data_IF_530036885689
#
_entry.id   IF_530036885689
#
_cell.length_a   1.000
_cell.length_b   1.000
_cell.length_c   1.000
_cell.angle_alpha   90.00
_cell.angle_beta   90.00
_cell.angle_gamma   90.00
#
_symmetry.space_group_name_H-M   'P 1'
#
loop_
_entity.id
_entity.type
_entity.pdbx_description
1 polymer ?
#
# COMPACT_ATOMS: atom_id res chain seq x y z
N UNK A 1 -10.90 -23.62 -17.44
CA UNK A 1 -11.69 -22.21 -17.45
C UNK A 1 -10.79 -20.91 -17.46
N UNK A 2 -10.88 -20.39 -18.54
CA UNK A 2 -9.71 -18.62 -17.52
C UNK A 2 -10.37 -17.79 -16.67
N UNK A 3 -10.06 -18.16 -15.40
CA UNK A 3 -10.97 -17.01 -14.43
C UNK A 3 -10.31 -16.16 -14.68
N UNK A 4 -11.11 -14.91 -15.10
CA UNK A 4 -11.23 -13.51 -15.51
C UNK A 4 -11.66 -12.69 -14.10
N UNK A 5 -10.03 -12.22 -13.83
CA UNK A 5 -10.66 -10.92 -12.42
C UNK A 5 -11.01 -9.65 -12.84
N UNK A 6 -11.90 -8.66 -12.18
CA UNK A 6 -12.15 -7.27 -13.03
C UNK A 6 -10.65 -6.57 -11.82
N UNK A 7 -9.92 -5.86 -13.13
CA UNK A 7 -8.52 -5.11 -12.23
C UNK A 7 -9.11 -4.14 -11.72
N UNK A 8 -9.93 -3.57 -11.37
CA UNK A 8 -10.81 -2.25 -11.02
C UNK A 8 -11.43 -2.74 -9.28
N UNK A 9 -12.15 -3.57 -9.43
CA UNK A 9 -13.15 -4.39 -7.86
C UNK A 9 -12.55 -5.52 -7.38
N UNK A 10 -11.43 -6.31 -8.51
CA UNK A 10 -11.13 -7.58 -8.04
C UNK A 10 -11.80 -8.62 -7.78
N UNK A 11 -13.25 -8.95 -8.47
CA UNK A 11 -14.09 -9.71 -8.51
C UNK A 11 -13.47 -10.79 -9.81
N UNK A 12 -14.11 -11.89 -9.19
CA UNK A 12 -13.81 -12.95 -10.05
C UNK A 12 -14.90 -12.66 -11.03
N UNK A 13 -14.97 -12.84 -12.64
CA UNK A 13 -15.89 -13.00 -13.48
C UNK A 13 -15.89 -14.44 -14.13
N UNK A 14 -17.73 -14.84 -14.60
CA UNK A 14 -17.50 -15.85 -15.14
C UNK A 14 -17.20 -16.07 -16.75
N UNK A 15 -16.23 -16.98 -17.12
CA UNK A 15 -15.84 -16.96 -18.09
C UNK A 15 -16.70 -16.73 -19.57
N UNK A 16 -17.36 -16.08 -19.35
CA UNK A 16 -18.52 -16.32 -21.03
C UNK A 16 -17.74 -15.36 -21.95
N UNK A 17 -16.58 -15.50 -22.26
CA UNK A 17 -15.92 -15.35 -23.26
C UNK A 17 -17.13 -13.78 -24.07
N UNK A 18 -16.04 -12.72 -23.91
CA UNK A 18 -16.67 -11.29 -24.56
C UNK A 18 -17.30 -10.45 -23.88
N UNK A 19 -17.17 -10.81 -22.54
CA UNK A 19 -17.87 -9.51 -21.54
C UNK A 19 -16.59 -8.36 -21.71
N UNK A 20 -16.97 -7.23 -22.43
CA UNK A 20 -16.03 -5.86 -22.88
C UNK A 20 -15.79 -5.44 -21.59
N UNK A 21 -16.98 -5.25 -20.44
CA UNK A 21 -17.57 -4.84 -19.36
C UNK A 21 -17.74 -5.33 -17.98
N UNK A 22 -16.87 -5.25 -16.45
CA UNK A 22 -17.44 -5.59 -15.67
C UNK A 22 -18.75 -5.99 -14.98
N UNK A 23 -19.54 -6.80 -14.82
CA UNK A 23 -20.95 -6.92 -14.49
C UNK A 23 -21.23 -5.94 -13.15
N UNK A 24 -19.72 -6.42 -12.30
CA UNK A 24 -20.27 -5.58 -10.86
C UNK A 24 -19.71 -4.16 -11.03
N UNK A 25 -18.93 -3.43 -11.45
CA UNK A 25 -18.40 -2.03 -11.66
C UNK A 25 -18.19 -1.42 -12.44
N UNK A 26 -18.65 -2.16 -13.56
CA UNK A 26 -19.06 -1.18 -15.33
C UNK A 26 -17.69 -0.93 -15.94
N UNK A 27 -16.18 -1.19 -15.00
CA UNK A 27 -15.57 -0.70 -16.01
C UNK A 27 -14.58 -2.14 -16.86
N UNK A 28 -14.02 -1.51 -18.07
CA UNK A 28 -13.57 -2.59 -19.05
C UNK A 28 -12.77 -3.56 -18.60
N UNK A 29 -13.57 -4.90 -18.93
CA UNK A 29 -11.98 -6.04 -18.77
C UNK A 29 -11.44 -6.19 -20.02
N UNK A 30 -10.09 -6.44 -19.55
CA UNK A 30 -9.10 -6.60 -20.39
C UNK A 30 -9.16 -8.18 -20.23
N UNK A 31 -8.57 -8.92 -21.01
CA UNK A 31 -7.90 -10.38 -20.92
C UNK A 31 -6.84 -10.59 -20.04
N UNK A 32 -6.69 -11.13 -18.99
CA UNK A 32 -5.58 -11.44 -18.52
C UNK A 32 -4.70 -12.31 -19.03
N UNK A 33 -3.32 -11.88 -19.42
CA UNK A 33 -2.47 -12.87 -19.62
C UNK A 33 -1.97 -13.41 -18.47
N UNK A 34 -2.41 -15.17 -18.66
CA UNK A 34 -1.70 -16.29 -17.49
C UNK A 34 -0.24 -16.11 -17.71
N UNK A 35 0.35 -15.27 -16.69
CA UNK A 35 1.35 -15.02 -16.69
C UNK A 35 2.33 -16.63 -16.13
N UNK A 36 3.18 -16.99 -16.54
CA UNK A 36 3.24 -18.23 -15.74
C UNK A 36 3.53 -17.97 -14.26
N UNK A 37 3.44 -19.40 -13.89
CA UNK A 37 3.63 -19.39 -11.99
C UNK A 37 5.37 -19.11 -11.78
N UNK A 38 5.60 -18.27 -10.62
CA UNK A 38 6.80 -18.41 -10.15
C UNK A 38 7.30 -19.54 -10.04
N UNK A 39 8.88 -19.47 -10.30
CA UNK A 39 9.66 -20.08 -10.31
C UNK A 39 10.33 -20.75 -8.35
N UNK A 40 9.57 -22.18 -8.52
CA UNK A 40 9.87 -22.56 -7.13
C UNK A 40 11.34 -21.96 -6.58
N UNK A 41 12.27 -22.14 -7.05
CA UNK A 41 13.19 -21.63 -6.77
C UNK A 41 13.41 -20.21 -6.44
N UNK A 42 12.56 -18.95 -7.37
CA UNK A 42 12.70 -17.57 -6.98
C UNK A 42 11.90 -17.33 -5.51
N UNK A 43 10.73 -18.32 -5.17
CA UNK A 43 10.15 -18.45 -3.85
C UNK A 43 11.00 -18.68 -2.65
N UNK A 44 11.64 -19.85 -2.96
CA UNK A 44 12.72 -20.08 -1.88
C UNK A 44 13.88 -18.86 -1.86
N UNK A 45 14.49 -18.25 -2.39
CA UNK A 45 15.06 -16.86 -2.07
C UNK A 45 14.27 -15.71 -1.30
N UNK A 46 13.14 -15.70 -1.68
CA UNK A 46 11.64 -14.76 -1.00
C UNK A 46 11.33 -15.03 0.57
N UNK A 47 11.61 -16.15 0.56
CA UNK A 47 11.21 -16.90 2.39
C UNK A 47 12.60 -17.27 2.89
N UNK A 48 13.87 -16.95 2.32
CA UNK A 48 15.16 -16.56 2.88
C UNK A 48 15.81 -15.40 3.20
N UNK A 49 14.42 -14.94 2.41
CA UNK A 49 15.01 -13.21 2.53
C UNK A 49 14.16 -12.65 3.40
N UNK A 50 13.14 -13.35 4.06
CA UNK A 50 12.05 -13.13 5.38
C UNK A 50 12.53 -13.79 6.47
N UNK A 51 13.13 -14.63 6.60
CA UNK A 51 13.84 -15.19 7.53
C UNK A 51 15.10 -14.30 7.77
N UNK A 52 15.43 -13.65 7.24
CA UNK A 52 17.05 -12.54 7.98
C UNK A 52 16.14 -11.75 8.09
N UNK A 53 16.99 -11.12 9.51
CA UNK A 53 17.05 -10.00 10.03
C UNK A 53 17.27 -8.85 9.54
N UNK A 54 18.59 -8.79 9.28
CA UNK A 54 19.68 -7.75 8.66
C UNK A 54 18.78 -7.41 7.61
N UNK A 55 18.36 -5.98 7.09
CA UNK A 55 17.86 -5.48 5.97
C UNK A 55 19.30 -5.48 5.04
N UNK A 56 21.12 -5.60 5.26
CA UNK A 56 21.40 -5.48 3.86
C UNK A 56 21.41 -6.41 3.48
N UNK A 57 21.77 -7.59 4.59
CA UNK A 57 21.64 -9.37 3.95
C UNK A 57 20.43 -9.61 3.43
N UNK A 58 19.61 -8.91 3.27
CA UNK A 58 18.23 -9.44 2.84
C UNK A 58 18.58 -8.87 1.39
N UNK A 59 18.79 -7.68 1.40
CA UNK A 59 18.96 -6.70 0.04
C UNK A 59 20.07 -7.64 -0.82
N UNK A 60 21.08 -7.84 -0.45
CA UNK A 60 22.36 -8.67 -1.03
C UNK A 60 21.90 -10.31 -1.59
N UNK A 61 20.51 -10.97 -0.91
CA UNK A 61 20.46 -11.97 -0.61
C UNK A 61 19.05 -11.87 -2.14
N UNK A 62 18.43 -11.10 -2.33
CA UNK A 62 17.39 -10.53 -3.37
C UNK A 62 18.04 -9.88 -4.69
N UNK A 63 19.00 -8.97 -4.58
CA UNK A 63 19.60 -8.56 -5.50
C UNK A 63 20.33 -9.58 -6.64
N UNK A 64 20.68 -10.99 -6.05
CA UNK A 64 21.57 -11.73 -6.10
C UNK A 64 20.34 -12.64 -7.34
N UNK A 65 19.36 -12.53 -6.42
CA UNK A 65 18.35 -13.72 -6.90
C UNK A 65 17.43 -12.52 -8.13
N UNK A 66 17.59 -11.85 -8.26
CA UNK A 66 17.29 -10.60 -9.11
C UNK A 66 17.92 -10.79 -10.33
N UNK A 67 19.11 -11.01 -10.47
CA UNK A 67 19.95 -11.44 -11.70
C UNK A 67 19.76 -12.65 -12.01
N UNK A 68 19.65 -13.82 -11.09
CA UNK A 68 19.02 -15.13 -11.95
C UNK A 68 17.71 -15.38 -12.09
N UNK A 69 16.72 -14.39 -11.74
CA UNK A 69 15.04 -14.60 -12.07
C UNK A 69 15.09 -13.13 -11.98
N UNK A 70 14.89 -12.54 -13.38
CA UNK A 70 15.14 -11.16 -13.79
C UNK A 70 13.27 -11.08 -13.75
N UNK A 71 12.61 -12.16 -14.07
CA UNK A 71 11.04 -11.73 -14.64
C UNK A 71 10.23 -12.26 -13.07
N UNK A 72 10.64 -12.67 -12.25
CA UNK A 72 10.04 -12.78 -10.99
C UNK A 72 9.47 -11.72 -10.06
N UNK A 73 8.18 -11.28 -10.20
CA UNK A 73 7.66 -10.40 -9.70
C UNK A 73 8.08 -10.64 -8.11
N UNK A 74 7.66 -11.68 -7.39
CA UNK A 74 7.92 -12.19 -5.90
C UNK A 74 9.20 -11.49 -5.74
N UNK A 75 9.95 -11.17 -6.34
CA UNK A 75 11.39 -11.05 -5.76
C UNK A 75 11.59 -9.58 -5.98
N UNK A 76 11.63 -9.28 -7.39
CA UNK A 76 11.14 -7.68 -7.80
C UNK A 76 10.20 -6.78 -6.42
N UNK A 77 9.33 -7.37 -5.93
CA UNK A 77 8.12 -7.04 -4.97
C UNK A 77 8.75 -6.77 -3.52
N UNK A 78 9.88 -8.28 -3.20
CA UNK A 78 10.39 -7.56 -2.21
C UNK A 78 11.29 -6.70 -1.92
N UNK A 79 12.21 -6.63 -3.10
CA UNK A 79 13.03 -5.07 -3.38
C UNK A 79 12.23 -4.13 -2.96
N UNK A 80 10.93 -3.74 -3.86
CA UNK A 80 10.52 -2.69 -3.75
C UNK A 80 9.95 -2.17 -2.02
N UNK A 81 9.42 -3.23 -1.29
CA UNK A 81 9.25 -3.07 -0.15
C UNK A 81 10.75 -2.95 0.99
N UNK A 82 11.24 -3.23 0.66
CA UNK A 82 13.01 -3.42 1.72
C UNK A 82 13.29 -2.09 1.18
N UNK A 83 12.87 -1.55 -0.19
CA UNK A 83 13.42 0.02 -0.26
C UNK A 83 14.75 0.73 0.40
N UNK A 84 14.64 1.21 1.10
CA UNK A 84 16.01 1.97 1.52
C UNK A 84 16.85 1.45 2.87
N UNK A 85 15.79 0.00 3.40
CA UNK A 85 16.09 -0.37 4.42
C UNK A 85 17.56 -0.69 4.99
N UNK A 86 18.37 -0.87 3.76
CA UNK A 86 19.70 -1.50 3.84
C UNK A 86 20.60 0.11 3.57
N UNK A 87 20.28 1.18 4.00
CA UNK A 87 21.32 2.33 3.87
C UNK A 87 20.91 2.44 5.30
N UNK A 88 20.17 1.90 6.28
CA UNK A 88 20.23 2.55 7.58
C UNK A 88 21.22 2.59 8.21
N UNK A 89 21.31 3.52 8.94
CA UNK A 89 22.55 3.65 9.89
C UNK A 89 22.03 3.32 11.03
N UNK A 90 22.35 1.73 11.91
CA UNK A 90 22.30 1.67 13.37
C UNK A 90 22.18 2.66 14.91
N UNK A 91 23.34 3.46 14.02
CA UNK A 91 23.41 4.23 15.55
C UNK A 91 23.09 5.82 15.14
N UNK A 92 21.79 5.97 14.55
CA UNK A 92 21.03 7.08 13.77
C UNK A 92 19.58 6.58 13.90
N UNK A 93 18.22 7.31 14.46
CA UNK A 93 16.79 6.84 14.25
C UNK A 93 16.63 7.41 13.11
N UNK A 94 16.68 6.83 12.07
CA UNK A 94 15.84 7.49 10.98
C UNK A 94 14.81 6.61 10.09
N UNK A 95 13.64 7.35 10.50
CA UNK A 95 12.23 6.13 9.43
C UNK A 95 12.22 6.86 8.45
N UNK A 96 13.09 7.96 7.70
CA UNK A 96 12.81 8.08 6.43
C UNK A 96 13.23 7.13 5.32
N UNK A 97 13.89 5.99 5.88
CA UNK A 97 14.45 4.89 5.35
C UNK A 97 13.68 3.68 4.65
N UNK A 98 12.32 3.64 5.76
CA UNK A 98 11.16 2.65 5.90
C UNK A 98 10.42 3.24 4.40
N UNK A 99 10.00 2.29 3.66
CA UNK A 99 9.40 2.59 2.16
C UNK A 99 7.57 3.30 3.01
N UNK A 100 7.24 2.73 3.79
CA UNK A 100 5.81 3.26 4.15
C UNK A 100 5.88 4.91 4.78
N UNK A 101 7.07 5.36 5.00
CA UNK A 101 7.00 6.44 5.69
C UNK A 101 6.62 7.75 4.58
N UNK A 102 6.50 7.07 3.23
CA UNK A 102 6.00 7.92 2.67
C UNK A 102 4.66 8.70 2.84
N UNK A 103 3.75 7.82 3.62
CA UNK A 103 2.88 8.77 3.87
C UNK A 103 2.38 9.35 5.08
N UNK A 104 3.82 9.70 5.23
CA UNK A 104 4.28 10.72 6.99
C UNK A 104 3.64 12.37 6.12
N UNK A 105 4.38 12.42 4.53
CA UNK A 105 3.73 13.73 4.01
C UNK A 105 2.21 14.14 4.43
N UNK A 106 1.21 13.17 4.55
CA UNK A 106 -0.11 13.81 4.58
C UNK A 106 -0.50 13.26 5.97
N UNK A 107 0.37 12.89 6.87
CA UNK A 107 -0.07 13.31 8.70
C UNK A 107 0.54 14.08 9.30
N UNK A 108 1.91 14.65 8.96
CA UNK A 108 2.76 15.76 8.93
C UNK A 108 3.25 16.64 8.07
N UNK A 109 2.44 17.34 7.01
CA UNK A 109 3.26 17.93 5.80
C UNK A 109 4.15 19.07 6.17
N UNK A 110 3.84 19.77 7.59
CA UNK A 110 4.71 20.98 7.82
C UNK A 110 5.40 20.32 8.61
N UNK A 111 6.16 19.03 8.77
CA UNK A 111 7.60 18.81 8.97
C UNK A 111 8.29 18.56 7.91
N UNK A 112 8.02 18.94 6.45
CA UNK A 112 8.62 18.78 5.34
C UNK A 112 8.64 20.10 4.14
N UNK A 113 9.69 20.44 3.54
CA UNK A 113 9.99 21.32 2.54
C UNK A 113 9.00 20.61 1.56
N UNK A 114 8.42 21.94 0.64
CA UNK A 114 7.88 21.23 -0.66
C UNK A 114 8.23 20.38 -1.64
N UNK A 115 9.60 20.92 -1.85
CA UNK A 115 10.81 19.50 -2.92
C UNK A 115 10.24 18.50 -2.03
N UNK A 116 10.89 18.33 -1.26
CA UNK A 116 10.35 16.97 -0.32
C UNK A 116 9.21 16.24 -0.26
N UNK A 117 8.29 16.87 0.08
CA UNK A 117 6.93 16.54 -0.47
C UNK A 117 6.75 16.35 -2.13
N UNK A 118 7.22 16.90 -3.21
CA UNK A 118 7.16 16.63 -4.08
C UNK A 118 7.79 14.91 -4.43
N UNK A 119 9.27 14.94 -3.72
CA UNK A 119 9.89 14.07 -4.14
C UNK A 119 8.87 12.42 -3.39
N UNK A 120 8.76 12.57 -2.16
CA UNK A 120 7.78 11.65 -1.79
C UNK A 120 6.28 11.28 -2.20
N UNK A 121 6.38 12.01 -3.57
CA UNK A 121 4.41 12.22 -3.83
C UNK A 121 5.03 10.64 -5.20
N UNK A 122 6.23 11.70 -5.66
CA UNK A 122 7.08 10.91 -6.74
C UNK A 122 8.02 10.01 -6.66
N UNK A 123 8.15 9.61 -5.70
CA UNK A 123 8.67 7.87 -5.07
C UNK A 123 7.23 6.76 -4.78
N UNK A 124 6.11 7.63 -4.98
CA UNK A 124 4.75 6.84 -4.85
C UNK A 124 4.22 6.23 -5.49
N UNK A 125 4.71 6.86 -6.80
CA UNK A 125 4.12 6.62 -7.84
C UNK A 125 5.08 5.90 -9.37
N UNK A 126 5.94 6.38 -9.18
CA UNK A 126 7.71 6.60 -9.96
C UNK A 126 8.41 6.38 -9.93
N UNK A 127 8.66 5.50 -8.78
CA UNK A 127 9.96 4.97 -8.80
C UNK A 127 10.17 3.46 -9.36
N UNK A 128 11.80 3.42 -9.34
CA UNK A 128 12.22 2.61 -10.77
C UNK A 128 11.62 1.26 -10.52
N UNK A 129 11.18 0.69 -8.94
CA UNK A 129 11.61 -0.73 -8.60
C UNK A 129 9.88 -0.65 -8.55
N UNK A 130 8.91 0.13 -8.41
CA UNK A 130 7.79 0.08 -8.93
C UNK A 130 7.05 -0.08 -10.25
N UNK A 131 7.69 0.59 -11.05
CA UNK A 131 7.22 0.20 -12.33
C UNK A 131 7.85 -0.59 -13.05
N UNK A 132 9.01 -1.67 -12.89
CA UNK A 132 9.45 -2.39 -12.77
C UNK A 132 8.49 -3.81 -12.31
N UNK A 133 8.14 -3.71 -10.87
CA UNK A 133 6.69 -4.43 -10.56
C UNK A 133 5.54 -4.04 -10.98
N UNK A 134 5.45 -2.97 -12.05
CA UNK A 134 4.09 -3.06 -12.49
C UNK A 134 4.36 -3.77 -14.48
N UNK A 135 5.19 -3.53 -14.73
CA UNK A 135 5.78 -4.41 -15.84
C UNK A 135 5.41 -6.05 -15.89
N UNK A 136 5.97 -6.48 -14.66
CA UNK A 136 6.27 -7.80 -14.20
C UNK A 136 4.61 -8.24 -14.17
N UNK A 137 3.56 -7.32 -13.82
CA UNK A 137 2.21 -7.51 -12.86
C UNK A 137 1.25 -8.22 -14.21
N UNK A 138 0.69 -8.98 -13.99
CA UNK A 138 -0.35 -9.68 -15.07
C UNK A 138 -1.46 -8.44 -15.16
N UNK A 139 -1.71 -7.86 -13.95
CA UNK A 139 -2.84 -6.75 -13.46
C UNK A 139 -1.96 -5.64 -12.97
N UNK A 140 -1.22 -4.56 -13.57
CA UNK A 140 -0.34 -3.35 -13.09
C UNK A 140 -1.43 -2.70 -11.99
N UNK A 141 -2.22 -2.14 -12.78
CA UNK A 141 -3.79 -1.22 -11.70
C UNK A 141 -3.96 -2.16 -10.53
N UNK A 142 -4.26 -3.23 -10.47
CA UNK A 142 -4.28 -4.25 -8.90
C UNK A 142 -3.01 -3.92 -8.42
N UNK A 143 -2.09 -4.32 -8.68
CA UNK A 143 -0.57 -4.40 -7.96
C UNK A 143 -0.31 -2.96 -7.76
N UNK A 144 -0.62 -1.77 -8.34
CA UNK A 144 -0.43 -0.60 -7.74
C UNK A 144 -1.37 0.19 -6.40
N UNK A 145 -2.63 -0.20 -6.53
CA UNK A 145 -3.78 -0.44 -5.30
C UNK A 145 -3.47 -1.31 -3.99
N UNK A 146 -2.59 -2.84 -4.47
CA UNK A 146 -2.29 -3.44 -3.30
C UNK A 146 -0.71 -3.08 -2.63
N UNK A 147 0.13 -2.30 -3.76
CA UNK A 147 0.92 -1.71 -3.13
C UNK A 147 0.72 -0.45 -1.81
N UNK A 148 0.00 0.67 -2.50
CA UNK A 148 -0.30 1.49 -1.98
C UNK A 148 -1.16 1.01 -0.69
N UNK A 149 -2.21 -0.16 -0.70
CA UNK A 149 -3.01 -0.48 0.62
C UNK A 149 -1.78 -1.18 1.62
N UNK A 150 -0.77 -1.98 0.66
CA UNK A 150 0.03 -2.03 1.66
C UNK A 150 1.26 -1.13 2.41
N UNK A 151 1.96 -0.39 2.01
CA UNK A 151 2.52 0.91 2.51
C UNK A 151 1.26 1.74 3.42
N UNK A 152 -0.09 1.55 3.14
CA UNK A 152 -0.36 2.43 4.00
C UNK A 152 -1.03 1.19 5.51
N UNK A 153 -0.77 0.41 5.29
CA UNK A 153 -1.54 -0.58 6.35
C UNK A 153 0.24 -0.83 7.42
N UNK A 154 1.28 -0.70 6.93
CA UNK A 154 2.65 -1.37 7.46
C UNK A 154 2.64 0.37 8.13
N UNK A 155 2.12 1.42 7.33
CA UNK A 155 1.95 2.89 8.09
C UNK A 155 1.37 3.17 9.33
N UNK A 156 0.17 2.53 9.18
CA UNK A 156 -0.99 2.67 10.36
C UNK A 156 0.13 1.81 11.69
N UNK A 157 0.58 0.45 11.45
CA UNK A 157 1.12 -0.25 12.63
C UNK A 157 2.27 0.38 13.23
N UNK A 158 3.17 1.06 11.96
CA UNK A 158 4.48 1.66 12.58
C UNK A 158 4.26 2.61 12.99
N UNK A 159 3.85 3.53 12.32
CA UNK A 159 3.44 4.87 12.76
C UNK A 159 2.59 5.59 13.37
N UNK A 160 1.27 5.11 13.16
CA UNK A 160 0.42 5.70 14.07
C UNK A 160 0.17 4.29 15.20
N UNK A 161 -0.20 3.22 15.51
CA UNK A 161 0.23 2.42 16.52
C UNK A 161 1.18 2.57 17.32
N UNK A 162 2.18 2.22 16.81
CA UNK A 162 3.82 2.80 16.95
C UNK A 162 4.04 3.98 18.17
N UNK A 163 3.24 4.96 17.71
CA UNK A 163 3.63 6.43 18.52
C UNK A 163 2.50 6.48 19.34
N UNK A 164 3.27 7.02 20.75
CA UNK A 164 2.15 7.65 21.78
C UNK A 164 1.87 8.51 21.83
N UNK A 165 1.39 9.68 20.92
CA UNK A 165 1.01 10.12 20.45
C UNK A 165 -0.60 10.02 20.09
N UNK A 166 -0.61 8.78 19.26
CA UNK A 166 -1.72 8.47 18.66
C UNK A 166 -2.29 6.98 19.27
N UNK A 167 -1.59 6.36 19.86
CA UNK A 167 -1.98 5.40 20.82
C UNK A 167 -1.13 5.78 22.12
N UNK A 168 -2.32 5.78 22.61
CA UNK A 168 -1.95 6.13 24.38
C UNK A 168 -2.44 5.37 24.95
N UNK A 169 -0.66 4.74 25.74
CA UNK A 169 -0.35 3.37 26.56
C UNK A 169 -0.80 4.04 27.65
N UNK A 170 -1.46 2.95 28.42
CA UNK A 170 -1.53 2.85 30.03
C UNK A 170 -0.81 2.37 30.96
N UNK A 171 -0.04 2.28 31.85
CA UNK A 171 1.07 0.94 32.28
C UNK A 171 1.88 0.63 31.28
N UNK A 172 2.37 0.77 30.09
CA UNK A 172 3.07 -0.19 29.12
C UNK A 172 2.05 -0.79 28.79
N UNK A 173 0.67 -1.14 28.97
CA UNK A 173 0.08 -2.17 28.25
C UNK A 173 -1.11 -1.08 26.91
N UNK A 174 -1.31 -1.32 25.93
CA UNK A 174 -1.60 -0.91 24.88
C UNK A 174 -3.04 -1.22 24.42
N UNK A 175 -4.22 -0.87 24.88
CA UNK A 175 -5.23 -0.91 24.58
C UNK A 175 -6.04 -0.99 23.03
N UNK A 176 -5.31 -2.42 22.61
CA UNK A 176 -5.79 -2.46 21.10
C UNK A 176 -6.79 -2.57 20.70
N UNK A 177 -8.09 -2.32 21.47
CA UNK A 177 -9.80 -2.57 21.29
C UNK A 177 -10.05 -0.79 21.20
N UNK A 178 -9.44 0.06 21.53
CA UNK A 178 -9.46 1.11 21.14
C UNK A 178 -8.65 1.83 19.95
N UNK A 179 -8.11 0.60 19.81
CA UNK A 179 -6.83 1.20 18.20
C UNK A 179 -8.32 1.92 16.71
N UNK A 180 -9.73 1.04 16.94
CA UNK A 180 -10.65 1.61 15.61
C UNK A 180 -10.70 3.01 15.97
N UNK A 181 -10.70 3.58 17.74
CA UNK A 181 -11.13 4.80 17.57
C UNK A 181 -10.31 5.92 17.51
N UNK A 182 -9.38 5.50 18.58
CA UNK A 182 -8.23 6.49 18.35
C UNK A 182 -7.18 6.79 16.94
N UNK A 183 -7.46 6.26 16.67
CA UNK A 183 -6.62 6.52 14.67
C UNK A 183 -7.55 6.67 14.23
N UNK A 184 -9.04 6.78 13.76
CA UNK A 184 -9.80 7.58 13.33
C UNK A 184 -9.73 9.02 12.87
N UNK A 185 -9.14 9.29 13.67
CA UNK A 185 -9.21 10.75 13.88
C UNK A 185 -7.66 11.18 13.16
N UNK A 186 -6.31 10.80 13.08
CA UNK A 186 -5.36 10.75 12.48
C UNK A 186 -5.74 10.33 10.69
N UNK A 187 -6.34 9.30 10.73
CA UNK A 187 -6.65 8.93 9.57
C UNK A 187 -7.45 9.78 8.58
N UNK A 188 -8.44 10.08 9.29
CA UNK A 188 -9.39 10.74 8.37
C UNK A 188 -8.92 12.17 8.47
N UNK A 189 -7.56 13.05 8.73
CA UNK A 189 -6.93 14.15 8.59
C UNK A 189 -5.87 13.89 7.51
N UNK A 190 -5.48 12.56 7.53
CA UNK A 190 -4.47 12.55 6.41
C UNK A 190 -5.34 12.09 5.17
N UNK A 191 -6.68 11.75 5.08
CA UNK A 191 -7.74 11.04 3.78
C UNK A 191 -7.98 12.86 3.36
N UNK A 192 -8.02 14.24 4.32
CA UNK A 192 -8.17 15.08 4.25
C UNK A 192 -7.17 15.58 3.37
N UNK A 193 -5.86 15.55 3.44
CA UNK A 193 -5.27 16.07 2.85
C UNK A 193 -4.75 15.50 1.75
N UNK A 194 -5.00 14.14 1.62
CA UNK A 194 -4.57 13.33 -0.02
C UNK A 194 -5.51 13.87 -0.76
N UNK A 195 -7.24 14.35 -0.35
CA UNK A 195 -8.22 15.37 -1.47
C UNK A 195 -8.02 16.18 -1.62
N UNK A 196 -7.25 16.82 -0.91
CA UNK A 196 -6.72 18.74 -1.30
C UNK A 196 -5.42 18.87 -2.16
N UNK A 197 -4.38 17.62 -1.91
CA UNK A 197 -3.47 17.46 -2.56
C UNK A 197 -3.62 17.87 -4.49
N UNK A 198 -3.65 18.95 -4.39
CA UNK A 198 -3.67 19.51 -6.15
C UNK A 198 -2.68 19.16 -7.15
N UNK A 199 -1.37 18.36 -7.12
CA UNK A 199 -0.19 18.22 -7.50
C UNK A 199 -0.39 16.65 -8.05
N UNK A 200 -1.65 16.13 -7.45
CA UNK A 200 -2.08 14.60 -7.63
C UNK A 200 -3.09 15.09 -8.65
N UNK A 201 -3.08 13.95 -9.85
CA UNK A 201 -4.44 14.50 -10.46
C UNK A 201 -5.67 13.70 -10.01
N UNK A 202 -7.18 13.40 -10.33
CA UNK A 202 -8.14 13.14 -9.23
C UNK A 202 -7.93 11.32 -9.38
N UNK A 203 -7.79 11.14 -10.33
CA UNK A 203 -7.57 9.01 -9.84
C UNK A 203 -6.47 8.75 -9.44
N UNK A 204 -5.26 9.83 -9.00
CA UNK A 204 -4.39 9.39 -8.00
C UNK A 204 -4.84 9.48 -6.47
N UNK A 205 -5.83 10.50 -6.49
CA UNK A 205 -6.15 10.74 -5.08
C UNK A 205 -7.27 10.28 -4.27
N UNK A 206 -8.30 9.66 -5.73
CA UNK A 206 -9.14 8.84 -5.65
C UNK A 206 -8.33 7.41 -4.96
N UNK A 207 -7.68 6.58 -5.86
CA UNK A 207 -6.72 5.68 -5.51
C UNK A 207 -5.89 5.85 -4.35
N UNK A 208 -5.19 6.65 -3.68
CA UNK A 208 -4.70 6.72 -2.23
C UNK A 208 -5.38 6.93 -1.08
N UNK A 209 -6.95 7.93 -1.25
CA UNK A 209 -7.69 7.95 -0.26
C UNK A 209 -8.45 6.31 -0.13
N UNK A 210 -8.51 5.71 -1.27
CA UNK A 210 -9.29 4.18 -1.38
C UNK A 210 -8.22 3.38 -0.44
N UNK A 211 -6.76 3.32 -1.29
CA UNK A 211 -5.65 2.00 -0.36
C UNK A 211 -5.41 2.89 1.28
N UNK A 212 -5.45 4.14 1.29
CA UNK A 212 -5.52 4.24 2.97
C UNK A 212 -6.75 3.80 3.78
N UNK A 213 -7.41 3.85 3.52
CA UNK A 213 -9.35 3.42 3.57
C UNK A 213 -9.20 1.95 4.25
N UNK A 214 -8.81 1.10 3.00
CA UNK A 214 -8.71 -0.64 2.77
C UNK A 214 -7.79 -0.43 3.76
N UNK A 215 -6.53 0.31 3.91
CA UNK A 215 -5.33 0.30 4.69
C UNK A 215 -6.11 -0.16 6.51
N UNK A 216 -6.94 1.10 6.75
CA UNK A 216 -7.19 1.34 7.82
C UNK A 216 -8.39 0.33 7.98
N UNK A 217 -9.40 0.09 7.28
CA UNK A 217 -10.43 -1.12 7.46
C UNK A 217 -9.73 -2.72 7.81
N UNK A 218 -8.59 -3.02 7.04
CA UNK A 218 -8.00 -4.35 7.34
C UNK A 218 -7.22 -4.21 8.70
N UNK A 219 -6.63 -3.03 8.94
CA UNK A 219 -5.66 -3.41 10.19
C UNK A 219 -6.69 -3.41 11.50
N UNK A 220 -8.40 -2.74 11.80
CA UNK A 220 -9.20 -2.59 12.21
C UNK A 220 -10.58 -3.90 11.87
N UNK A 221 -9.75 -5.12 11.38
CA UNK A 221 -10.85 -6.50 11.39
C UNK A 221 -11.76 -5.75 10.80
N UNK A 222 -12.08 -4.97 9.54
CA UNK A 222 -13.56 -4.17 9.57
C UNK A 222 -13.87 -2.70 10.13
N UNK A 223 -13.62 -2.76 11.46
CA UNK A 223 -14.37 -1.72 11.89
C UNK A 223 -13.96 -0.56 11.83
N UNK A 224 -14.71 0.22 10.89
CA UNK A 224 -14.37 1.66 10.10
C UNK A 224 -15.56 2.68 10.32
N UNK A 225 -16.17 2.37 11.64
CA UNK A 225 -17.31 3.23 12.43
C UNK A 225 -17.06 4.92 12.58
N UNK A 226 -15.38 4.58 13.69
CA UNK A 226 -15.35 5.67 14.13
C UNK A 226 -14.54 6.66 12.90
N UNK A 227 -13.92 5.78 11.37
CA UNK A 227 -13.65 6.88 10.73
C UNK A 227 -14.73 7.37 9.76
N UNK A 228 -15.46 6.67 9.64
CA UNK A 228 -16.83 6.74 8.65
C UNK A 228 -16.99 7.99 9.37
N UNK A 229 -17.53 8.10 10.76
CA UNK A 229 -17.85 9.33 11.68
C UNK A 229 -16.60 10.80 11.21
N UNK A 230 -15.13 10.08 11.28
CA UNK A 230 -14.74 11.43 11.23
C UNK A 230 -14.63 12.14 10.23
N UNK A 231 -15.02 11.53 8.77
CA UNK A 231 -14.75 11.60 7.56
C UNK A 231 -16.46 12.67 7.19
N UNK A 232 -17.28 11.90 8.20
CA UNK A 232 -18.88 12.91 7.95
C UNK A 232 -18.63 14.24 8.68
N UNK A 233 -17.93 13.94 9.52
CA UNK A 233 -17.24 15.84 10.41
C UNK A 233 -16.87 16.76 9.70
N UNK A 234 -16.04 15.82 8.57
CA UNK A 234 -14.73 16.61 7.92
C UNK A 234 -15.24 17.31 7.25
N UNK A 235 -16.86 16.47 5.80
CA UNK A 235 -17.49 16.87 5.15
C UNK A 235 -16.80 15.77 3.81
N UNK A 236 -16.20 14.63 4.41
CA UNK A 236 -15.10 14.26 2.97
C UNK A 236 -16.50 12.72 3.16
N UNK A 237 -16.59 12.52 1.42
CA UNK A 237 -17.17 11.31 1.38
C UNK A 237 -16.44 10.37 1.93
N UNK A 238 -17.30 9.09 1.72
CA UNK A 238 -16.41 8.22 2.37
C UNK A 238 -15.74 7.34 0.99
N UNK A 239 -14.35 6.83 1.07
CA UNK A 239 -14.12 6.37 -0.58
C UNK A 239 -14.71 5.31 -0.85
N UNK A 240 -15.28 5.30 -1.97
CA UNK A 240 -16.59 4.31 -1.92
C UNK A 240 -15.87 2.59 -1.80
N UNK A 241 -16.55 1.27 -1.50
CA UNK A 241 -16.55 0.14 -1.32
C UNK A 241 -18.09 0.27 -2.11
N UNK A 242 -17.89 0.26 -3.69
CA UNK A 242 -18.64 -0.28 -4.45
C UNK A 242 -19.72 -0.96 -3.49
N UNK A 243 -21.34 -0.17 -3.56
CA UNK A 243 -22.82 -0.73 -3.52
C UNK A 243 -23.21 -1.63 -2.97
N UNK A 244 -24.17 -2.07 -1.93
CA UNK A 244 -25.01 -2.86 -1.66
C UNK A 244 -25.80 -2.55 -3.20
N UNK A 245 -25.93 -3.72 -4.47
CA UNK A 245 -26.99 -4.12 -4.95
C UNK A 245 -26.42 -5.25 -5.77
#
# INVERSE_FOLDING_TARGET
MAELHCSHCGRELEAKAGAAFCPYCGNAVHPVEKREEEPPEALEYVRKAEALQDPRKKWELLKKAEEQYPDSLAIARELLFLGRLPERNPKKLDFSVIKSHLWMMYLKPQEFTQEKISQMREELFTHPQLARCMELSPNPDAFLRAYLTQLGLEFIRLFLRGDSVYMRRFFGLGMDSRAPKLLADPVGYMLSNIRQDKELTESQRELLSQSLYEAFAKDMAGDTKWLDEALGRAGIARPIKDREY
#
